data_IF_366560990402
#
_entry.id   IF_366560990402
#
_cell.length_a   1.000
_cell.length_b   1.000
_cell.length_c   1.000
_cell.angle_alpha   90.00
_cell.angle_beta   90.00
_cell.angle_gamma   90.00
#
_symmetry.space_group_name_H-M   'P 1'
#
loop_
_entity.id
_entity.type
_entity.pdbx_description
1 polymer ?
#
# COMPACT_ATOMS: atom_id res chain seq x y z
N UNK A 1 20.08 -50.99 11.00
CA UNK A 1 19.11 -49.83 11.33
C UNK A 1 19.03 -48.76 9.63
N UNK A 2 18.63 -48.74 8.85
CA UNK A 2 18.63 -47.80 7.40
C UNK A 2 18.35 -46.58 7.40
N UNK A 3 19.33 -45.64 7.59
CA UNK A 3 19.09 -44.07 7.66
C UNK A 3 18.14 -43.47 6.44
N UNK A 4 17.10 -43.40 6.41
CA UNK A 4 16.09 -42.59 5.23
C UNK A 4 16.50 -41.39 5.35
N UNK A 5 16.81 -41.23 3.71
CA UNK A 5 16.83 -39.85 3.43
C UNK A 5 16.09 -38.95 4.01
N UNK A 6 15.85 -38.05 4.56
CA UNK A 6 15.45 -36.71 4.63
C UNK A 6 14.62 -36.04 3.57
N UNK A 7 13.79 -36.01 2.81
CA UNK A 7 13.05 -35.32 1.98
C UNK A 7 13.28 -33.91 2.17
N UNK A 8 14.56 -33.21 0.99
CA UNK A 8 15.37 -31.97 1.03
C UNK A 8 14.35 -31.38 0.18
N UNK A 9 13.27 -30.39 0.71
CA UNK A 9 12.76 -29.43 0.37
C UNK A 9 11.07 -30.05 0.25
N UNK A 10 10.06 -29.21 0.90
CA UNK A 10 8.90 -28.93 1.22
C UNK A 10 8.31 -28.03 1.84
N UNK A 11 7.06 -27.87 1.93
CA UNK A 11 6.51 -27.30 3.06
C UNK A 11 6.00 -27.37 4.34
N UNK A 12 6.97 -27.22 5.42
CA UNK A 12 6.83 -27.49 6.64
C UNK A 12 6.32 -26.01 7.60
N UNK A 13 5.67 -27.00 8.49
CA UNK A 13 5.31 -25.89 9.46
C UNK A 13 6.76 -24.54 10.08
N UNK A 14 6.39 -23.42 9.71
CA UNK A 14 7.27 -22.50 9.57
C UNK A 14 8.30 -22.24 8.92
N UNK A 15 8.01 -22.90 7.70
CA UNK A 15 9.11 -22.54 6.45
C UNK A 15 8.41 -21.61 5.16
N UNK A 16 9.43 -21.11 5.45
CA UNK A 16 9.26 -19.77 4.01
C UNK A 16 9.62 -18.84 4.82
N UNK A 17 9.29 -17.59 3.72
CA UNK A 17 9.22 -16.27 4.74
C UNK A 17 8.19 -15.71 5.45
N UNK A 18 8.21 -15.68 6.47
CA UNK A 18 7.24 -14.44 7.50
C UNK A 18 6.84 -13.58 6.54
N UNK A 19 5.51 -14.07 7.12
CA UNK A 19 4.44 -13.05 6.85
C UNK A 19 4.64 -11.35 7.11
N UNK A 20 4.50 -10.47 6.28
CA UNK A 20 4.82 -8.95 6.56
C UNK A 20 5.96 -8.71 6.44
N UNK A 21 7.17 -9.93 6.63
CA UNK A 21 8.26 -9.25 6.52
C UNK A 21 9.03 -8.90 4.99
N UNK A 22 9.48 -7.41 5.23
CA UNK A 22 9.87 -6.91 4.08
C UNK A 22 10.79 -7.38 3.42
N UNK A 23 11.09 -7.04 2.36
CA UNK A 23 12.56 -7.98 1.29
C UNK A 23 13.43 -6.61 1.79
N UNK A 24 14.77 -7.86 1.45
CA UNK A 24 16.17 -7.31 1.85
C UNK A 24 16.35 -5.81 1.42
N UNK A 25 16.27 -6.02 0.19
CA UNK A 25 16.51 -4.44 -0.72
C UNK A 25 15.39 -3.36 0.32
N UNK A 26 14.31 -3.66 0.57
CA UNK A 26 12.95 -2.76 0.76
C UNK A 26 13.69 -2.17 2.11
N UNK A 27 14.26 -3.07 2.71
CA UNK A 27 14.52 -3.12 4.63
C UNK A 27 16.22 -2.33 4.44
N UNK A 28 16.66 -2.58 3.36
CA UNK A 28 18.04 -1.55 3.18
C UNK A 28 18.02 -0.14 2.73
N UNK A 29 16.82 -0.22 1.40
CA UNK A 29 16.32 1.65 1.38
C UNK A 29 16.03 2.40 2.86
N UNK A 30 14.89 1.57 3.65
CA UNK A 30 14.36 2.62 4.60
C UNK A 30 15.58 2.97 5.79
N UNK A 31 16.41 1.78 6.18
CA UNK A 31 17.23 1.82 7.15
C UNK A 31 18.30 2.92 6.26
N UNK A 32 19.21 3.26 5.12
CA UNK A 32 19.25 4.13 4.29
C UNK A 32 18.60 5.68 4.41
N UNK A 33 17.61 5.79 4.26
CA UNK A 33 16.51 6.92 4.35
C UNK A 33 16.42 7.32 5.96
N UNK A 34 16.44 5.80 7.01
CA UNK A 34 16.49 6.11 8.35
C UNK A 34 17.91 7.30 8.97
N UNK A 35 18.81 5.92 7.98
CA UNK A 35 20.49 6.74 8.89
C UNK A 35 20.61 8.39 8.19
N UNK A 36 19.94 8.39 6.76
CA UNK A 36 20.12 9.83 6.46
C UNK A 36 19.57 11.22 7.20
N UNK A 37 18.95 10.85 8.24
CA UNK A 37 18.14 11.24 9.14
C UNK A 37 16.94 12.73 8.59
N UNK A 38 16.48 12.07 7.68
CA UNK A 38 15.23 12.68 6.98
C UNK A 38 14.47 11.17 6.25
N UNK A 39 13.28 11.23 6.30
CA UNK A 39 12.37 10.46 6.13
C UNK A 39 11.51 11.40 4.80
N UNK A 40 11.57 10.59 3.45
CA UNK A 40 10.67 11.39 2.41
C UNK A 40 9.54 12.01 2.80
N UNK A 41 8.69 10.99 3.57
CA UNK A 41 7.59 11.55 4.44
C UNK A 41 7.86 13.16 4.76
N UNK A 42 8.84 13.05 6.34
CA UNK A 42 9.02 13.90 6.97
C UNK A 42 9.70 15.25 6.37
N UNK A 43 10.41 15.24 4.92
CA UNK A 43 10.35 16.25 3.99
C UNK A 43 9.42 16.86 3.39
N UNK A 44 8.92 15.97 2.94
CA UNK A 44 7.00 16.78 2.18
C UNK A 44 6.64 17.33 3.19
N UNK A 45 6.36 16.87 4.57
CA UNK A 45 5.81 17.74 5.85
C UNK A 45 6.68 19.02 6.18
N UNK A 46 8.02 18.72 6.10
CA UNK A 46 8.59 20.22 6.16
C UNK A 46 8.36 21.10 5.02
N UNK A 47 8.58 20.96 3.79
CA UNK A 47 8.14 21.86 2.95
C UNK A 47 6.70 22.13 3.22
N UNK A 48 5.55 21.49 3.24
CA UNK A 48 4.41 21.81 3.48
C UNK A 48 3.69 23.27 4.56
N UNK A 49 4.88 22.92 5.45
CA UNK A 49 4.67 23.37 7.32
C UNK A 49 5.60 25.02 7.07
N UNK A 50 6.46 25.09 6.22
CA UNK A 50 7.22 26.01 5.73
C UNK A 50 6.32 27.25 5.28
N UNK A 51 6.22 28.63 5.75
CA UNK A 51 5.55 29.77 5.71
C UNK A 51 6.33 30.50 4.27
N UNK A 52 7.65 30.09 4.14
CA UNK A 52 8.40 31.04 3.06
C UNK A 52 8.50 30.44 1.92
N UNK A 53 8.14 28.78 1.82
CA UNK A 53 8.08 28.19 0.85
C UNK A 53 7.07 28.66 -0.29
N UNK A 54 7.32 28.41 -1.48
CA UNK A 54 5.90 28.89 -2.54
C UNK A 54 5.02 27.74 -2.51
N UNK A 55 3.52 28.61 -3.07
CA UNK A 55 2.57 28.09 -3.01
C UNK A 55 2.17 26.59 -3.21
N UNK A 56 3.63 26.97 -4.52
CA UNK A 56 3.44 25.53 -5.87
C UNK A 56 4.03 24.11 -4.56
N UNK A 57 5.32 24.74 -4.54
CA UNK A 57 5.88 23.10 -3.75
C UNK A 57 4.62 23.40 -2.47
N UNK A 58 4.60 23.85 -1.41
CA UNK A 58 3.35 23.08 -0.39
C UNK A 58 2.16 22.56 -1.08
N UNK A 59 1.73 22.96 -2.32
CA UNK A 59 0.75 22.31 -3.18
C UNK A 59 1.05 20.64 -3.17
N UNK A 60 2.09 20.81 -3.96
CA UNK A 60 3.13 19.63 -4.23
C UNK A 60 3.13 18.50 -2.95
N UNK A 61 3.69 18.95 -1.83
CA UNK A 61 4.02 18.20 -0.63
C UNK A 61 2.82 17.49 -0.26
N UNK A 62 1.38 18.88 -0.39
CA UNK A 62 0.27 18.43 0.60
C UNK A 62 0.06 17.22 -0.10
N UNK A 63 -0.23 17.19 -1.59
CA UNK A 63 -0.58 16.19 -3.01
C UNK A 63 -0.25 14.63 -2.31
N UNK A 64 1.61 15.05 -2.65
CA UNK A 64 2.08 13.88 -2.47
C UNK A 64 2.28 13.32 -0.87
N UNK A 65 2.16 13.70 0.04
CA UNK A 65 1.43 13.39 1.89
C UNK A 65 0.37 12.72 1.79
N UNK A 66 -0.99 12.87 1.05
CA UNK A 66 -1.89 13.22 1.64
C UNK A 66 -2.53 11.27 1.82
N UNK A 67 -1.87 10.50 0.66
CA UNK A 67 -1.97 9.14 0.98
C UNK A 67 -1.04 8.46 1.77
N UNK A 68 -0.42 9.09 2.44
CA UNK A 68 -0.04 8.08 3.57
C UNK A 68 -0.68 8.70 4.81
N UNK A 69 -1.25 9.88 4.82
CA UNK A 69 -1.96 10.18 6.09
C UNK A 69 -3.53 10.26 6.21
N UNK A 70 -4.14 10.22 4.89
CA UNK A 70 -5.64 10.07 4.92
C UNK A 70 -5.52 8.85 3.79
N UNK A 71 -6.60 7.93 4.83
CA UNK A 71 -7.56 6.48 4.09
C UNK A 71 -8.11 7.32 2.30
N UNK A 72 -7.14 6.59 1.78
CA UNK A 72 -8.07 6.77 0.31
C UNK A 72 -9.23 5.88 0.33
N UNK A 73 -10.44 6.34 -0.16
CA UNK A 73 -11.99 5.94 -0.65
C UNK A 73 -11.32 4.40 -1.39
N UNK A 74 -12.23 3.74 -0.89
CA UNK A 74 -11.47 2.09 -1.31
C UNK A 74 -12.35 2.25 -3.01
N UNK A 75 -11.79 1.69 -3.52
CA UNK A 75 -12.19 1.17 -4.95
C UNK A 75 -13.19 -0.12 -4.52
N UNK A 76 -14.49 0.44 -4.88
CA UNK A 76 -15.52 -0.65 -4.32
C UNK A 76 -15.81 -0.97 -5.88
N UNK A 77 -15.26 -2.32 -6.47
CA UNK A 77 -15.79 -3.03 -7.41
C UNK A 77 -16.89 -3.95 -7.41
N UNK A 78 -17.97 -3.17 -8.22
CA UNK A 78 -19.29 -3.91 -7.98
C UNK A 78 -19.80 -4.92 -8.88
N UNK A 79 -19.34 -6.29 -8.78
CA UNK A 79 -19.13 -7.58 -9.08
C UNK A 79 -20.98 -8.06 -8.63
N UNK A 80 -21.72 -7.28 -9.36
CA UNK A 80 -23.15 -7.96 -9.23
C UNK A 80 -23.80 -8.50 -10.41
N UNK A 81 -24.11 -9.32 -10.62
CA UNK A 81 -25.50 -10.23 -11.91
C UNK A 81 -26.30 -9.46 -11.58
N UNK A 82 -26.56 -8.12 -12.05
CA UNK A 82 -28.14 -7.51 -12.52
C UNK A 82 -28.69 -8.68 -13.06
N UNK A 83 -29.98 -8.88 -12.60
CA UNK A 83 -30.96 -9.76 -13.43
C UNK A 83 -31.99 -8.80 -14.44
N UNK A 84 -32.06 -7.28 -13.49
CA UNK A 84 -33.38 -6.48 -14.08
C UNK A 84 -32.28 -5.26 -14.79
N UNK A 85 -32.77 -5.17 -15.83
CA UNK A 85 -31.88 -4.34 -16.51
C UNK A 85 -32.78 -2.58 -16.24
N UNK A 86 -32.14 -1.42 -16.07
CA UNK A 86 -32.74 -0.28 -16.22
C UNK A 86 -34.08 -0.61 -16.75
N UNK A 87 -34.26 -0.20 -18.02
CA UNK A 87 -35.43 -0.80 -18.72
C UNK A 87 -36.64 -1.43 -18.25
N UNK A 88 -36.02 -2.52 -17.64
CA UNK A 88 -37.07 -3.13 -17.23
C UNK A 88 -37.58 -2.72 -15.88
N UNK A 89 -37.04 -1.73 -14.81
CA UNK A 89 -37.27 -1.54 -14.32
C UNK A 89 -37.98 0.11 -14.08
N UNK A 90 -37.90 0.56 -15.05
CA UNK A 90 -38.67 1.63 -15.43
C UNK A 90 -40.04 1.56 -16.04
N UNK A 91 -40.25 0.36 -16.82
CA UNK A 91 -41.46 -0.02 -17.14
C UNK A 91 -42.33 -0.41 -16.25
N UNK A 92 -41.82 -0.74 -14.73
CA UNK A 92 -43.03 -1.05 -13.95
C UNK A 92 -43.67 0.36 -13.30
N UNK A 93 -42.70 1.42 -13.14
CA UNK A 93 -43.64 2.34 -12.64
C UNK A 93 -44.13 3.60 -13.16
N UNK A 94 -44.78 2.87 -14.81
CA UNK A 94 -46.10 3.53 -15.56
C UNK A 94 -46.95 2.51 -15.25
#
# INVERSE_FOLDING_TARGET
MGNQPMARGGKREGAGRKAGAPNKRTAEITAKAEASGLMPLEFMLSVLRDEMETAENRRWAAEKAAPYLHARLANVEMNAKVAVSHEDALGELE
#
